data_IF_112263006767
#
_entry.id   IF_112263006767
#
_cell.length_a   1.000
_cell.length_b   1.000
_cell.length_c   1.000
_cell.angle_alpha   90.00
_cell.angle_beta   90.00
_cell.angle_gamma   90.00
#
_symmetry.space_group_name_H-M   'P 1'
#
loop_
_entity.id
_entity.type
_entity.pdbx_description
1 polymer ?
#
# COMPACT_ATOMS: atom_id res chain seq x y z
N UNK A 1 14.61 -15.93 -0.67
CA UNK A 1 13.59 -15.35 -0.63
C UNK A 1 12.59 -14.79 0.56
N UNK A 2 12.15 -13.53 0.52
CA UNK A 2 11.50 -12.85 1.11
C UNK A 2 10.21 -13.22 1.52
N UNK A 3 9.86 -13.39 2.78
CA UNK A 3 8.50 -13.97 3.15
C UNK A 3 7.14 -12.79 3.85
N UNK A 4 8.31 -11.60 3.66
CA UNK A 4 7.61 -10.28 4.04
C UNK A 4 7.87 -9.52 3.20
N UNK A 5 6.89 -8.64 2.93
CA UNK A 5 6.32 -7.37 1.96
C UNK A 5 5.84 -6.06 3.04
N UNK A 6 5.69 -4.93 2.39
CA UNK A 6 5.13 -3.82 2.74
C UNK A 6 3.56 -3.91 2.37
N UNK A 7 2.84 -3.69 3.21
CA UNK A 7 1.23 -3.43 2.35
C UNK A 7 1.03 -2.26 1.84
N UNK A 8 0.81 -2.12 0.82
CA UNK A 8 0.34 -1.82 -0.40
C UNK A 8 -1.23 -1.96 -0.98
N UNK A 9 -1.79 -0.69 -1.25
CA UNK A 9 -3.10 -1.34 -2.15
C UNK A 9 -3.09 -0.81 -3.52
N UNK A 10 -3.94 -1.41 -4.88
CA UNK A 10 -3.81 -0.47 -5.79
C UNK A 10 -5.44 -0.44 -6.09
N UNK A 11 -6.11 0.59 -5.91
CA UNK A 11 -7.38 1.10 -6.24
C UNK A 11 -7.29 2.29 -7.86
N UNK A 12 -7.84 1.22 -8.78
CA UNK A 12 -8.12 1.52 -9.71
C UNK A 12 -9.70 2.72 -9.99
N UNK A 13 -9.91 3.41 -10.99
CA UNK A 13 -11.06 3.83 -11.14
C UNK A 13 -11.85 4.62 -9.95
N UNK A 14 -10.97 4.96 -9.23
CA UNK A 14 -11.59 5.55 -8.05
C UNK A 14 -10.87 7.05 -6.98
N UNK A 15 -11.60 7.92 -6.42
CA UNK A 15 -10.61 9.56 -6.61
C UNK A 15 -10.48 9.11 -5.20
N UNK A 16 -9.72 9.99 -4.32
CA UNK A 16 -9.41 10.65 -2.97
C UNK A 16 -11.19 11.01 -2.22
N UNK A 17 -11.43 11.21 -2.76
CA UNK A 17 -13.10 11.99 -2.62
C UNK A 17 -14.41 11.16 -2.37
N UNK A 18 -13.90 9.75 -3.21
CA UNK A 18 -14.82 8.72 -3.27
C UNK A 18 -15.53 8.14 -1.55
N UNK A 19 -16.51 8.17 -1.55
CA UNK A 19 -16.99 7.79 0.14
C UNK A 19 -16.37 6.29 0.26
N UNK A 20 -16.52 5.71 -0.78
CA UNK A 20 -16.30 4.20 -0.33
C UNK A 20 -14.63 4.20 -0.36
N UNK A 21 -13.68 4.83 -0.35
CA UNK A 21 -12.44 5.19 -0.76
C UNK A 21 -11.94 5.90 1.01
N UNK A 22 -12.67 6.80 1.14
CA UNK A 22 -13.15 7.44 2.73
C UNK A 22 -13.12 5.98 3.86
N UNK A 23 -14.02 5.76 3.77
CA UNK A 23 -14.39 4.33 4.23
C UNK A 23 -13.24 3.40 4.58
N UNK A 24 -12.66 2.98 3.67
CA UNK A 24 -11.65 1.96 3.29
C UNK A 24 -10.49 2.47 4.19
N UNK A 25 -9.80 3.80 3.95
CA UNK A 25 -8.99 4.46 4.44
C UNK A 25 -9.03 4.54 5.79
N UNK A 26 -10.47 5.01 6.21
CA UNK A 26 -10.76 5.17 8.18
C UNK A 26 -10.91 3.58 8.43
N UNK A 27 -11.07 2.40 7.77
CA UNK A 27 -11.11 1.24 8.64
C UNK A 27 -9.49 0.91 8.39
N UNK A 28 -8.48 1.50 7.61
CA UNK A 28 -6.93 1.12 7.86
C UNK A 28 -6.38 2.04 8.71
N UNK A 29 -7.44 3.42 9.10
CA UNK A 29 -6.42 4.33 10.37
C UNK A 29 -6.92 3.33 11.57
N UNK A 30 -8.20 2.79 11.79
CA UNK A 30 -8.29 1.91 13.11
C UNK A 30 -7.57 0.61 13.15
N UNK A 31 -7.40 0.33 12.26
CA UNK A 31 -6.43 -1.15 12.00
C UNK A 31 -4.85 -1.09 12.69
N UNK A 32 -4.45 0.21 12.02
CA UNK A 32 -3.00 0.08 12.07
C UNK A 32 -2.69 1.70 12.92
N UNK A 33 -3.32 2.14 12.67
CA UNK A 33 -2.84 4.24 13.21
C UNK A 33 -2.98 5.04 12.05
N UNK A 34 -3.51 6.24 12.62
CA UNK A 34 -3.27 7.03 11.26
C UNK A 34 -2.16 7.39 11.09
N UNK A 35 -1.36 7.35 11.87
CA UNK A 35 0.36 8.11 11.44
C UNK A 35 0.94 7.02 10.02
N UNK A 36 0.12 5.99 10.30
CA UNK A 36 0.66 5.15 9.41
C UNK A 36 0.15 4.93 7.75
N UNK A 37 -1.17 5.54 7.30
CA UNK A 37 -1.85 5.36 6.68
C UNK A 37 -1.66 6.46 5.53
N UNK A 38 -0.67 6.35 4.41
CA UNK A 38 -0.17 6.83 3.14
C UNK A 38 -1.01 6.81 1.85
N UNK A 39 -1.44 7.81 1.09
CA UNK A 39 -1.61 7.77 -0.45
C UNK A 39 -0.99 8.51 -1.20
N UNK A 40 -1.12 7.99 -2.48
CA UNK A 40 -0.49 8.99 -3.77
C UNK A 40 -1.69 8.91 -5.19
N UNK A 41 -2.01 9.28 -5.64
CA UNK A 41 -2.58 9.55 -7.04
C UNK A 41 -1.76 8.52 -8.07
N UNK A 42 -2.36 7.62 -8.37
CA UNK A 42 -1.67 6.33 -9.61
C UNK A 42 -0.72 7.49 -10.55
N UNK A 43 -0.24 6.18 -11.20
CA UNK A 43 0.74 7.27 -12.32
C UNK A 43 -0.38 7.08 -13.47
N UNK A 44 -1.18 6.35 -13.63
CA UNK A 44 -2.81 6.46 -14.29
C UNK A 44 -3.37 7.93 -14.75
N UNK A 45 -3.40 8.55 -13.28
CA UNK A 45 -4.16 9.30 -12.81
C UNK A 45 -5.65 8.93 -12.07
N UNK A 46 -6.05 7.48 -12.14
CA UNK A 46 -7.10 7.38 -12.95
C UNK A 46 -7.27 6.02 -11.41
N UNK A 47 -6.71 6.67 -10.35
CA UNK A 47 -6.69 5.60 -9.46
C UNK A 47 -5.63 6.27 -8.25
N UNK A 48 -5.78 5.62 -7.22
CA UNK A 48 -4.78 5.36 -5.90
C UNK A 48 -4.01 4.71 -5.56
N UNK A 49 -2.85 4.42 -5.13
CA UNK A 49 -1.98 3.76 -4.08
C UNK A 49 -2.20 4.34 -2.91
N UNK A 50 -2.12 2.88 -2.00
CA UNK A 50 -2.13 3.49 -0.95
C UNK A 50 -0.98 2.10 -0.15
N UNK A 51 -0.49 2.86 1.07
CA UNK A 51 0.31 2.51 1.78
C UNK A 51 0.50 2.05 3.17
N UNK A 52 0.69 1.37 3.57
CA UNK A 52 1.09 1.35 5.40
C UNK A 52 2.20 1.44 5.56
N UNK A 53 2.77 2.92 5.97
CA UNK A 53 4.10 2.93 6.16
C UNK A 53 4.53 4.16 7.53
N UNK A 54 5.80 4.54 7.29
CA UNK A 54 6.54 5.25 8.35
C UNK A 54 7.29 6.02 7.65
N UNK A 55 7.60 7.23 8.28
CA UNK A 55 8.24 8.02 7.90
C UNK A 55 9.95 7.80 8.11
N UNK A 56 10.59 7.72 7.64
CA UNK A 56 12.72 6.98 7.91
C UNK A 56 13.21 8.91 7.41
N UNK A 57 13.87 9.25 8.62
CA UNK A 57 14.48 10.29 8.24
C UNK A 57 16.23 10.14 7.90
N UNK A 58 16.60 10.49 7.39
CA UNK A 58 18.30 10.15 6.94
C UNK A 58 18.91 10.79 7.96
N UNK A 59 19.80 10.68 9.12
CA UNK A 59 20.44 11.28 9.95
C UNK A 59 21.44 12.58 9.17
N UNK A 60 21.90 11.61 8.02
CA UNK A 60 23.05 12.77 7.81
C UNK A 60 22.36 13.93 6.74
N UNK A 61 21.61 13.69 6.09
CA UNK A 61 21.01 14.75 4.47
C UNK A 61 19.67 15.61 5.55
N UNK A 62 19.01 14.49 6.20
CA UNK A 62 17.80 15.25 6.90
C UNK A 62 16.93 15.46 5.69
N UNK A 63 16.81 14.23 4.67
CA UNK A 63 15.97 14.01 3.77
C UNK A 63 15.15 13.14 4.54
N UNK A 64 13.77 13.01 3.98
CA UNK A 64 13.02 11.68 4.98
C UNK A 64 12.14 10.65 3.44
N UNK A 65 11.73 10.09 3.98
CA UNK A 65 10.70 8.92 2.56
C UNK A 65 9.58 8.45 3.48
N UNK A 66 9.28 8.12 2.64
CA UNK A 66 7.69 6.99 3.53
C UNK A 66 8.53 5.32 2.77
N UNK A 67 8.23 4.58 4.09
CA UNK A 67 8.82 2.96 3.94
C UNK A 67 7.64 2.34 4.61
N UNK A 68 7.33 1.42 3.55
CA UNK A 68 6.25 0.31 4.00
C UNK A 68 6.22 -0.53 5.53
N UNK A 69 5.99 -0.44 6.21
CA UNK A 69 6.14 -1.50 7.60
C UNK A 69 6.39 -2.87 6.93
N UNK A 70 7.08 -3.58 7.33
CA UNK A 70 7.15 -5.13 7.01
C UNK A 70 6.04 -5.67 7.35
N UNK A 71 5.52 -6.70 6.78
CA UNK A 71 4.62 -7.69 7.25
C UNK A 71 4.57 -8.73 6.55
N UNK A 72 4.22 -10.09 7.04
CA UNK A 72 4.19 -11.42 6.23
C UNK A 72 3.28 -11.26 4.85
N UNK A 73 3.69 -11.64 4.09
CA UNK A 73 3.59 -11.76 2.90
C UNK A 73 1.63 -12.05 2.80
N UNK A 74 1.76 -13.53 3.47
CA UNK A 74 0.10 -14.00 3.69
C UNK A 74 -0.65 -13.44 4.27
N UNK A 75 -0.46 -12.30 5.43
CA UNK A 75 -1.27 -10.92 5.68
C UNK A 75 -1.34 -10.35 4.97
N UNK A 76 -0.15 -9.47 4.17
CA UNK A 76 -0.67 -8.41 3.33
C UNK A 76 -1.67 -9.06 2.28
N UNK A 77 -1.93 -10.04 1.88
CA UNK A 77 -2.42 -11.08 0.70
C UNK A 77 -3.88 -10.43 1.25
N UNK A 78 -3.85 -11.24 2.61
CA UNK A 78 -5.36 -11.41 3.33
C UNK A 78 -5.73 -9.59 3.66
N UNK A 79 -5.55 -8.51 3.92
CA UNK A 79 -5.92 -7.58 3.72
C UNK A 79 -6.50 -7.19 2.55
N UNK A 80 -5.55 -7.35 1.43
CA UNK A 80 -5.69 -6.97 0.33
C UNK A 80 -6.99 -7.80 -0.62
N UNK A 81 -7.18 -8.61 -0.17
CA UNK A 81 -8.85 -9.37 -0.38
C UNK A 81 -9.37 -8.92 0.32
N UNK A 82 -9.49 -8.77 1.28
CA UNK A 82 -10.71 -7.97 2.45
C UNK A 82 -11.08 -6.63 1.82
N UNK A 83 -10.62 -5.65 1.05
CA UNK A 83 -10.63 -4.68 0.48
C UNK A 83 -11.21 -4.69 -0.66
N UNK A 84 -12.46 -4.74 -0.26
CA UNK A 84 -13.97 -3.91 -1.99
C UNK A 84 -12.98 -3.83 -3.24
N UNK A 85 -12.77 -2.40 -2.68
CA UNK A 85 -11.59 -1.79 -4.23
C UNK A 85 -10.24 -2.13 -4.67
N UNK A 86 -9.49 -3.21 -4.21
CA UNK A 86 -8.43 -3.60 -4.40
C UNK A 86 -8.63 -4.16 -5.67
N UNK A 87 -7.30 -3.73 -6.97
CA UNK A 87 -7.30 -3.87 -7.85
C UNK A 87 -7.37 -5.60 -7.93
N UNK A 88 -8.10 -6.31 -8.53
CA UNK A 88 -8.22 -7.88 -8.74
C UNK A 88 -6.93 -8.50 -9.35
N UNK A 89 -6.52 -7.53 -10.41
CA UNK A 89 -5.77 -8.36 -11.72
C UNK A 89 -4.46 -8.20 -10.70
N UNK A 90 -3.99 -7.20 -9.99
CA UNK A 90 -2.81 -7.13 -9.25
C UNK A 90 -2.93 -8.47 -7.78
N UNK A 91 -4.18 -8.18 -7.45
CA UNK A 91 -4.08 -9.09 -6.32
C UNK A 91 -3.84 -10.72 -7.14
N UNK A 92 -4.72 -11.19 -8.20
CA UNK A 92 -4.60 -12.31 -8.68
C UNK A 92 -2.75 -12.47 -9.15
N UNK A 93 -2.32 -11.49 -9.80
CA UNK A 93 -0.80 -11.80 -9.92
C UNK A 93 0.09 -11.92 -8.61
N UNK A 94 -0.08 -10.95 -7.89
CA UNK A 94 0.39 -11.38 -6.47
C UNK A 94 0.35 -12.55 -5.78
N UNK A 95 -1.17 -13.70 -6.16
CA UNK A 95 -0.74 -14.50 -5.39
C UNK A 95 -0.34 -14.99 -6.29
N UNK A 96 -0.47 -15.37 -7.65
CA UNK A 96 0.48 -16.25 -8.17
C UNK A 96 1.63 -16.26 -8.09
N UNK A 97 2.67 -15.48 -7.82
CA UNK A 97 3.54 -14.79 -7.74
C UNK A 97 4.52 -15.50 -6.46
N UNK A 98 3.28 -15.28 -5.41
CA UNK A 98 3.74 -15.64 -3.81
C UNK A 98 4.04 -17.75 -4.21
N UNK A 99 2.82 -18.28 -4.59
CA UNK A 99 2.79 -19.56 -4.66
C UNK A 99 3.66 -19.80 -5.62
N UNK A 100 5.04 -19.45 -6.38
CA UNK A 100 5.71 -19.32 -7.44
C UNK A 100 7.10 -18.88 -6.91
N UNK A 101 6.61 -18.65 -5.45
CA UNK A 101 8.10 -18.39 -4.75
C UNK A 101 8.76 -16.97 -5.05
N UNK A 102 7.82 -16.35 -6.10
CA UNK A 102 8.18 -15.16 -6.87
C UNK A 102 8.52 -13.63 -6.01
N UNK A 103 8.94 -12.49 -6.51
CA UNK A 103 9.01 -11.17 -5.41
C UNK A 103 7.20 -10.69 -5.81
N UNK A 104 6.22 -10.46 -5.00
CA UNK A 104 4.71 -9.48 -5.42
C UNK A 104 5.00 -8.47 -5.55
N UNK A 105 4.02 -7.81 -6.28
CA UNK A 105 3.78 -6.51 -6.96
C UNK A 105 3.92 -5.40 -5.81
N UNK A 106 3.42 -5.31 -4.50
CA UNK A 106 3.15 -4.48 -4.02
C UNK A 106 4.97 -4.49 -3.02
N UNK A 107 5.31 -5.14 -2.79
CA UNK A 107 7.35 -5.35 -2.29
C UNK A 107 7.78 -3.81 -3.36
N UNK A 108 7.36 -4.29 -4.86
CA UNK A 108 7.91 -2.85 -5.55
C UNK A 108 7.42 -1.86 -5.68
N UNK A 109 6.27 -1.89 -5.06
CA UNK A 109 5.35 -0.73 -5.14
C UNK A 109 5.65 0.46 -4.08
N UNK A 110 6.07 -0.08 -3.10
CA UNK A 110 6.09 0.02 -1.86
C UNK A 110 7.68 0.99 -1.77
N UNK A 111 8.38 0.50 -2.41
CA UNK A 111 9.46 1.60 -2.64
C UNK A 111 9.67 3.03 -2.69
N UNK A 112 8.73 3.65 -1.90
CA UNK A 112 9.27 4.86 -1.65
C UNK A 112 9.19 6.15 -2.40
N UNK A 113 9.02 5.72 -4.15
CA UNK A 113 8.83 6.99 -4.87
C UNK A 113 7.73 7.66 -5.13
N UNK A 114 7.71 9.06 -5.15
CA UNK A 114 6.28 9.36 -5.69
C UNK A 114 5.95 10.45 -3.99
N UNK A 115 5.11 11.12 -4.34
CA UNK A 115 4.42 12.19 -3.13
C UNK A 115 3.30 11.51 -2.50
N UNK A 116 3.52 10.50 -1.57
CA UNK A 116 2.55 10.11 -0.69
C UNK A 116 2.38 11.28 0.80
N UNK A 117 0.96 11.06 0.55
CA UNK A 117 0.51 12.35 1.54
C UNK A 117 -0.17 11.17 2.64
N UNK A 118 0.15 11.80 3.61
CA UNK A 118 -0.86 11.50 4.77
C UNK A 118 -2.44 10.98 4.68
N UNK A 119 -3.03 10.69 5.25
CA UNK A 119 -4.70 10.21 4.82
C UNK A 119 -4.86 11.35 5.96
N UNK A 120 -4.46 11.57 7.36
CA UNK A 120 -4.97 12.25 8.44
C UNK A 120 -3.92 12.52 9.33
#
# INVERSE_FOLDING_TARGET
MSEYSGLTFDWDDVSIDDGIVQAELEWLCEEFGEDYVWYRISSSKTGLHVMIGKILLHPLTLDFKIVPLPMEVKSQLHYRENTQIECRGRLFSDLFRKDMGLRIFSTKNGRGVGNWKRFK
#
